data_IF_815470544059
#
_entry.id   IF_815470544059
#
_cell.length_a   1.000
_cell.length_b   1.000
_cell.length_c   1.000
_cell.angle_alpha   90.00
_cell.angle_beta   90.00
_cell.angle_gamma   90.00
#
_symmetry.space_group_name_H-M   'P 1'
#
loop_
_entity.id
_entity.type
_entity.pdbx_description
1 polymer ?
#
# COMPACT_ATOMS: atom_id res chain seq x y z
N UNK A 1 -1.94 -5.70 -24.78
CA UNK A 1 -1.32 -6.36 -23.73
C UNK A 1 -0.66 -5.29 -22.55
N UNK A 2 -0.63 -6.16 -21.77
CA UNK A 2 -0.86 -4.86 -20.11
C UNK A 2 0.77 -4.69 -19.52
N UNK A 3 1.51 -4.02 -19.49
CA UNK A 3 2.62 -4.05 -18.89
C UNK A 3 2.40 -4.60 -17.76
N UNK A 4 3.27 -5.85 -16.55
CA UNK A 4 3.17 -6.10 -15.42
C UNK A 4 4.30 -5.06 -15.18
N UNK A 5 4.44 -4.71 -14.20
CA UNK A 5 5.44 -3.41 -13.29
C UNK A 5 6.65 -4.67 -12.72
N UNK A 6 7.43 -4.75 -13.84
CA UNK A 6 8.58 -5.99 -13.53
C UNK A 6 9.66 -5.40 -12.47
N UNK A 7 9.57 -6.13 -11.86
CA UNK A 7 10.36 -6.22 -10.37
C UNK A 7 12.00 -6.46 -11.00
N UNK A 8 13.16 -4.95 -10.83
CA UNK A 8 13.70 -5.19 -11.51
C UNK A 8 15.14 -5.97 -10.42
N UNK A 9 15.44 -6.83 -10.57
CA UNK A 9 16.22 -7.85 -9.57
C UNK A 9 16.81 -9.02 -10.11
N UNK A 10 17.18 -9.61 -9.49
CA UNK A 10 17.35 -11.49 -9.25
C UNK A 10 16.15 -12.03 -8.75
N UNK A 11 15.31 -11.26 -8.36
CA UNK A 11 14.16 -12.01 -7.59
C UNK A 11 13.10 -12.09 -8.29
N UNK A 12 13.22 -11.04 -9.57
CA UNK A 12 11.67 -10.54 -10.66
C UNK A 12 11.95 -11.88 -11.50
N UNK A 13 12.88 -12.12 -11.45
CA UNK A 13 12.63 -13.63 -12.87
C UNK A 13 12.15 -14.68 -12.13
N UNK A 14 12.42 -14.74 -10.64
CA UNK A 14 12.27 -16.20 -10.21
C UNK A 14 10.95 -16.46 -9.51
N UNK A 15 9.98 -15.26 -9.40
CA UNK A 15 8.11 -15.16 -9.55
C UNK A 15 7.56 -14.97 -10.32
N UNK A 16 6.83 -15.88 -11.24
CA UNK A 16 5.90 -15.18 -12.38
C UNK A 16 4.38 -15.16 -11.51
N UNK A 17 3.93 -14.34 -11.27
CA UNK A 17 2.15 -14.40 -11.02
C UNK A 17 1.33 -15.14 -12.15
N UNK A 18 0.90 -16.43 -11.74
CA UNK A 18 -0.17 -16.94 -12.37
C UNK A 18 -1.46 -17.26 -12.37
N UNK A 19 -1.96 -16.70 -11.08
CA UNK A 19 -3.45 -17.10 -10.46
C UNK A 19 -3.85 -15.71 -11.68
N UNK A 20 -5.08 -15.94 -12.51
CA UNK A 20 -5.98 -14.75 -12.70
C UNK A 20 -7.03 -14.26 -11.71
N UNK A 21 -7.15 -12.82 -11.85
CA UNK A 21 -8.62 -12.38 -10.95
C UNK A 21 -9.65 -13.41 -10.40
N UNK A 22 -10.23 -13.61 -9.18
CA UNK A 22 -11.17 -14.65 -8.63
C UNK A 22 -10.54 -15.68 -8.76
N UNK A 23 -8.56 -16.33 -8.97
CA UNK A 23 -8.54 -17.12 -8.35
C UNK A 23 -7.91 -17.49 -6.93
N UNK A 24 -7.84 -18.09 -6.31
CA UNK A 24 -7.36 -18.36 -4.74
C UNK A 24 -5.96 -17.83 -4.80
N UNK A 25 -5.60 -17.34 -3.40
CA UNK A 25 -4.48 -16.83 -3.48
C UNK A 25 -3.81 -17.14 -2.11
N UNK A 26 -2.50 -16.84 -2.00
CA UNK A 26 -2.01 -16.33 -0.14
C UNK A 26 -1.86 -15.67 -0.33
N UNK A 27 -0.92 -14.80 -1.26
CA UNK A 27 0.27 -13.66 -1.64
C UNK A 27 -0.47 -13.01 -2.51
N UNK A 28 0.12 -11.54 -1.97
CA UNK A 28 -0.23 -10.55 -3.23
C UNK A 28 0.66 -11.01 -4.88
N UNK A 29 1.83 -11.53 -4.82
CA UNK A 29 3.03 -12.02 -5.87
C UNK A 29 2.01 -13.38 -6.69
N UNK A 30 1.31 -14.32 -6.39
CA UNK A 30 0.49 -15.28 -7.03
C UNK A 30 -0.78 -14.89 -7.90
N UNK A 31 -0.87 -13.19 -7.53
CA UNK A 31 -2.03 -12.34 -8.60
C UNK A 31 -1.37 -12.03 -9.99
N UNK A 32 -1.96 -12.17 -11.14
CA UNK A 32 -1.55 -11.28 -12.26
C UNK A 32 -2.36 -9.99 -11.78
N UNK A 33 -2.95 -9.70 -10.81
CA UNK A 33 -3.87 -8.24 -10.37
C UNK A 33 -2.57 -7.88 -9.57
N UNK A 34 -1.79 -8.46 -8.72
CA UNK A 34 -0.73 -8.25 -8.00
C UNK A 34 -1.46 -7.62 -6.82
N UNK A 35 -2.49 -8.53 -6.32
CA UNK A 35 -3.16 -8.23 -5.11
C UNK A 35 -4.40 -9.18 -4.85
N UNK A 36 -3.93 -10.00 -3.34
CA UNK A 36 -4.41 -10.91 -3.34
C UNK A 36 -5.78 -10.24 -1.84
N UNK A 37 -6.55 -10.14 -2.08
CA UNK A 37 -7.64 -9.77 -1.32
C UNK A 37 -8.25 -11.14 -0.15
N UNK A 38 -7.64 -10.99 1.09
CA UNK A 38 -7.54 -11.68 2.41
C UNK A 38 -8.94 -11.26 3.23
N UNK A 39 -9.98 -12.03 3.11
CA UNK A 39 -11.40 -11.67 4.12
C UNK A 39 -11.20 -12.27 5.50
N UNK A 40 -9.30 -11.95 5.61
CA UNK A 40 -9.06 -12.04 7.43
C UNK A 40 -8.31 -13.26 7.27
N UNK A 41 -8.32 -14.50 8.27
CA UNK A 41 -7.72 -15.64 8.39
C UNK A 41 -7.93 -16.47 7.58
N UNK A 42 -7.11 -17.08 6.02
CA UNK A 42 -7.19 -18.02 5.09
C UNK A 42 -6.70 -17.48 4.11
N UNK A 43 -7.03 -18.29 3.22
CA UNK A 43 -6.87 -18.24 1.28
C UNK A 43 -7.31 -17.18 1.10
N UNK A 44 -7.26 -15.97 0.15
CA UNK A 44 -8.11 -14.86 -0.38
C UNK A 44 -8.33 -15.09 -1.81
N UNK A 45 -8.78 -14.24 -2.10
CA UNK A 45 -9.01 -14.08 -4.11
C UNK A 45 -8.30 -12.84 -4.67
N UNK A 46 -7.49 -13.22 -5.87
CA UNK A 46 -7.02 -12.35 -6.99
C UNK A 46 -7.75 -11.23 -6.92
N UNK A 47 -7.62 -9.98 -6.54
CA UNK A 47 -8.85 -9.19 -6.74
C UNK A 47 -7.87 -7.81 -7.34
N UNK A 48 -8.74 -6.95 -8.30
CA UNK A 48 -8.22 -5.38 -8.37
C UNK A 48 -7.84 -4.35 -7.33
N UNK A 49 -6.72 -4.26 -7.25
CA UNK A 49 -6.78 -3.02 -5.91
C UNK A 49 -7.80 -1.83 -5.77
N UNK A 50 -8.40 -2.14 -5.25
CA UNK A 50 -9.82 -1.23 -4.68
C UNK A 50 -9.16 0.80 -4.91
N UNK A 51 -10.23 1.50 -6.23
CA UNK A 51 -9.69 2.85 -6.25
C UNK A 51 -10.76 3.73 -5.65
N UNK A 52 -10.97 4.81 -6.15
CA UNK A 52 -11.45 6.07 -5.11
C UNK A 52 -13.06 5.44 -5.12
N UNK A 53 -13.36 5.42 -3.47
CA UNK A 53 -14.78 5.06 -3.23
C UNK A 53 -15.40 3.72 -3.49
N UNK A 54 -14.19 3.30 -3.94
CA UNK A 54 -14.60 1.68 -3.80
C UNK A 54 -14.46 1.15 -2.51
N UNK A 55 -14.95 -0.03 -2.32
CA UNK A 55 -14.59 -0.79 -0.69
C UNK A 55 -13.54 -1.62 -0.75
N UNK A 56 -13.17 -1.24 0.43
CA UNK A 56 -11.69 -1.74 0.55
C UNK A 56 -11.97 -2.48 2.23
N UNK A 57 -10.54 -3.80 2.34
CA UNK A 57 -10.03 -4.34 3.46
C UNK A 57 -9.34 -3.33 4.27
N UNK A 58 -8.33 -3.17 3.44
CA UNK A 58 -7.06 -2.73 4.20
C UNK A 58 -6.18 -2.12 3.06
N UNK A 59 -6.45 -1.81 1.84
CA UNK A 59 -5.14 -1.54 0.65
C UNK A 59 -6.35 -0.82 -0.77
N UNK A 60 -5.51 0.27 -1.05
CA UNK A 60 -6.28 0.85 -2.04
C UNK A 60 -4.59 1.43 -3.08
N UNK A 61 -5.24 1.65 -4.26
CA UNK A 61 -4.65 2.44 -5.29
C UNK A 61 -3.51 3.52 -4.46
N UNK A 62 -2.67 3.60 -5.34
CA UNK A 62 -1.74 5.14 -4.77
C UNK A 62 -2.53 6.03 -4.43
N UNK A 63 -2.30 6.60 -3.73
CA UNK A 63 -2.51 8.13 -3.27
C UNK A 63 -3.80 8.35 -2.51
N UNK A 64 -4.11 6.71 -2.08
CA UNK A 64 -5.66 6.30 -1.72
C UNK A 64 -5.26 5.17 -0.31
N UNK A 65 -6.05 5.72 0.89
CA UNK A 65 -6.03 4.51 2.09
C UNK A 65 -7.46 3.94 2.38
N UNK A 66 -7.56 2.92 3.18
CA UNK A 66 -9.07 2.30 3.20
C UNK A 66 -9.30 2.79 4.94
N UNK A 67 -9.96 3.70 4.40
CA UNK A 67 -10.89 3.97 5.89
C UNK A 67 -12.41 3.66 5.82
N UNK A 68 -13.07 3.43 7.10
CA UNK A 68 -14.55 2.94 6.89
C UNK A 68 -15.26 2.10 6.10
N UNK A 69 -13.97 1.32 5.46
CA UNK A 69 -14.62 0.19 4.20
C UNK A 69 -14.75 0.68 3.00
N UNK A 70 -14.03 1.89 2.89
CA UNK A 70 -13.55 2.83 1.39
C UNK A 70 -12.30 3.52 1.29
N UNK A 71 -12.30 3.25 0.06
CA UNK A 71 -11.13 3.95 -0.23
C UNK A 71 -10.94 5.55 -0.29
N UNK A 72 -10.74 6.24 0.78
CA UNK A 72 -10.16 8.05 0.52
C UNK A 72 -8.92 8.33 -0.24
N UNK A 73 -9.07 9.72 0.04
CA UNK A 73 -7.78 10.47 -0.70
C UNK A 73 -7.34 10.31 0.61
N UNK A 74 -5.78 10.01 0.93
CA UNK A 74 -4.69 10.60 1.66
C UNK A 74 -4.32 12.09 2.04
N UNK A 75 -4.41 11.96 3.24
CA UNK A 75 -3.77 13.37 3.70
C UNK A 75 -3.00 14.18 3.06
N UNK A 76 -3.03 15.48 3.22
CA UNK A 76 -1.99 16.29 2.73
C UNK A 76 -0.97 16.68 3.73
N UNK A 77 0.30 17.07 3.86
CA UNK A 77 1.47 17.35 4.81
C UNK A 77 0.22 18.29 5.70
N UNK A 78 0.57 18.40 6.91
CA UNK A 78 -0.56 19.53 7.90
C UNK A 78 -1.54 19.42 7.95
N UNK A 79 -2.12 18.17 8.03
CA UNK A 79 -3.38 17.57 8.20
C UNK A 79 -3.23 16.82 9.66
N UNK A 80 -4.25 16.73 10.46
CA UNK A 80 -4.54 16.11 11.32
C UNK A 80 -4.48 14.43 11.03
N UNK A 81 -3.77 13.91 11.47
CA UNK A 81 -3.80 12.10 11.22
C UNK A 81 -3.80 11.06 12.97
N UNK A 82 -4.02 9.82 12.41
CA UNK A 82 -4.14 9.01 13.84
C UNK A 82 -2.62 8.20 13.31
N UNK A 83 -2.95 7.40 12.16
CA UNK A 83 -1.59 6.67 11.14
C UNK A 83 -1.16 6.72 10.09
N UNK A 84 -0.10 6.82 9.90
CA UNK A 84 1.20 6.84 9.08
C UNK A 84 0.45 6.43 7.57
N UNK A 85 -0.53 5.55 7.66
CA UNK A 85 -1.01 5.64 6.18
C UNK A 85 -2.47 6.84 5.81
N UNK A 86 -2.56 6.99 6.61
CA UNK A 86 -3.98 8.26 5.81
C UNK A 86 -3.11 9.14 5.41
N UNK A 87 -1.76 9.49 5.27
CA UNK A 87 -0.89 10.38 5.02
C UNK A 87 -0.39 10.66 3.68
N UNK A 88 -0.24 11.54 2.70
CA UNK A 88 0.61 11.34 0.98
C UNK A 88 1.52 10.87 1.52
N UNK A 89 2.74 11.64 2.32
CA UNK A 89 4.00 11.19 3.10
C UNK A 89 4.13 10.22 3.91
N UNK A 90 3.08 9.15 4.09
CA UNK A 90 3.11 8.07 4.79
C UNK A 90 4.07 8.36 5.96
N UNK A 91 3.51 9.66 6.87
CA UNK A 91 4.07 9.67 8.16
C UNK A 91 3.17 11.00 8.74
N UNK A 92 3.19 10.25 9.62
CA UNK A 92 1.98 10.59 10.89
C UNK A 92 2.90 11.07 12.31
N UNK A 93 3.41 12.26 12.49
CA UNK A 93 4.41 12.76 13.32
C UNK A 93 3.28 12.90 14.51
N UNK A 94 3.61 12.66 15.70
CA UNK A 94 3.16 13.11 16.96
C UNK A 94 1.86 12.43 17.60
N UNK A 95 1.68 11.52 16.54
CA UNK A 95 0.67 10.60 17.06
C UNK A 95 1.04 9.51 18.20
N UNK A 96 -0.02 9.76 19.20
CA UNK A 96 0.22 8.58 20.33
C UNK A 96 -1.21 7.98 20.63
N UNK A 97 -1.20 6.99 19.97
CA UNK A 97 -2.69 5.90 19.52
C UNK A 97 -3.17 5.60 21.03
N UNK A 98 -2.01 5.05 22.12
CA UNK A 98 -2.63 4.85 23.31
C UNK A 98 -2.86 6.02 24.17
N UNK A 99 -2.18 7.24 24.06
CA UNK A 99 -3.10 8.11 24.68
C UNK A 99 -4.05 8.97 24.05
N UNK A 100 -4.96 8.80 23.33
CA UNK A 100 -5.74 9.16 22.48
C UNK A 100 -5.27 10.69 21.81
N UNK A 101 -4.14 11.17 21.13
CA UNK A 101 -3.30 12.19 20.77
C UNK A 101 -2.95 12.04 19.50
N UNK A 102 -3.90 12.97 18.79
CA UNK A 102 -3.77 13.00 17.06
C UNK A 102 -2.47 13.41 16.74
N UNK A 103 -1.60 13.04 15.88
CA UNK A 103 -0.29 13.33 15.53
C UNK A 103 -0.57 14.21 13.82
N UNK A 104 0.05 15.38 13.27
CA UNK A 104 0.01 15.92 12.31
C UNK A 104 0.85 15.12 10.83
N UNK A 105 0.36 15.24 9.96
CA UNK A 105 1.11 14.59 8.27
C UNK A 105 2.17 15.39 8.59
N UNK A 106 3.19 15.02 8.10
CA UNK A 106 4.55 15.46 7.81
C UNK A 106 5.12 15.18 7.00
N UNK A 107 6.22 15.60 6.16
CA UNK A 107 6.60 15.40 5.17
C UNK A 107 8.03 14.18 5.30
N UNK A 108 8.07 13.26 4.36
CA UNK A 108 9.25 12.56 4.47
C UNK A 108 10.49 13.06 4.72
N UNK A 109 11.13 13.14 5.88
CA UNK A 109 12.35 13.81 6.02
C UNK A 109 13.61 12.63 6.58
N UNK A 110 14.01 12.47 5.59
CA UNK A 110 15.44 11.52 5.93
C UNK A 110 15.70 10.08 5.71
N UNK A 111 14.10 9.52 4.26
CA UNK A 111 15.05 8.46 3.98
C UNK A 111 15.75 8.29 2.87
N UNK A 112 16.40 7.05 3.12
CA UNK A 112 17.55 7.20 2.77
C UNK A 112 16.76 6.21 1.64
N UNK A 113 16.79 7.29 0.02
CA UNK A 113 16.19 5.92 -0.87
C UNK A 113 17.05 5.42 -2.04
N UNK A 114 18.04 4.49 -0.93
CA UNK A 114 19.14 3.96 -2.16
C UNK A 114 19.69 4.03 -3.19
N UNK A 115 20.27 5.19 -3.02
CA UNK A 115 20.86 6.24 -3.93
C UNK A 115 22.46 6.29 -2.95
N UNK A 116 23.63 4.97 -3.30
CA UNK A 116 24.49 5.14 -2.79
C UNK A 116 25.34 6.46 -3.06
N UNK A 117 25.70 6.94 -2.26
CA UNK A 117 26.57 8.36 -2.47
C UNK A 117 27.56 8.37 -3.45
N UNK A 118 27.78 8.85 -4.71
CA UNK A 118 28.89 9.24 -5.24
C UNK A 118 30.06 9.47 -4.76
N UNK A 119 30.75 8.19 -4.77
CA UNK A 119 32.23 8.12 -3.97
C UNK A 119 33.28 9.11 -5.35
N UNK A 120 33.67 10.00 -4.60
CA UNK A 120 34.65 11.05 -5.58
C UNK A 120 36.12 10.13 -5.61
#
# INVERSE_FOLDING_TARGET
MLAVAAISGACGEALTALVPSGGLCTQDYECQTGFCETGGIGDGNCQTIPGPGEPCTYRCTEGYYCTRGSCEARLADGAACNAADECQSRRCEGADPRAGVQGVCAPLTGYCDGAAPADD
#
